data_IF_495533975829
#
_entry.id   IF_495533975829
#
_cell.length_a   1.000
_cell.length_b   1.000
_cell.length_c   1.000
_cell.angle_alpha   90.00
_cell.angle_beta   90.00
_cell.angle_gamma   90.00
#
_symmetry.space_group_name_H-M   'P 1'
#
loop_
_entity.id
_entity.type
_entity.pdbx_description
1 polymer ?
#
# COMPACT_ATOMS: atom_id res chain seq x y z
N UNK A 1 5.64 -38.42 1.23
CA UNK A 1 6.12 -36.87 1.19
C UNK A 1 7.53 -36.53 0.69
N UNK A 2 8.19 -35.93 0.02
CA UNK A 2 9.56 -35.88 -0.23
C UNK A 2 9.85 -34.10 0.73
N UNK A 3 10.88 -34.66 1.84
CA UNK A 3 10.93 -33.84 3.05
C UNK A 3 11.85 -32.31 2.06
N UNK A 4 12.62 -33.05 0.65
CA UNK A 4 13.45 -32.26 0.04
C UNK A 4 12.93 -31.30 -0.74
N UNK A 5 11.77 -31.22 -0.84
CA UNK A 5 11.30 -29.38 -1.60
C UNK A 5 9.95 -28.56 -0.48
N UNK A 6 10.40 -28.91 0.60
CA UNK A 6 9.87 -28.15 1.40
C UNK A 6 11.27 -27.36 2.11
N UNK A 7 12.64 -28.14 1.82
CA UNK A 7 13.90 -27.13 2.16
C UNK A 7 13.79 -26.44 1.40
N UNK A 8 13.62 -27.10 -0.25
CA UNK A 8 14.06 -25.92 -1.44
C UNK A 8 12.71 -24.54 -1.45
N UNK A 9 11.82 -24.76 -1.09
CA UNK A 9 11.13 -23.84 -0.88
C UNK A 9 11.51 -22.76 0.38
N UNK A 10 11.83 -22.42 1.63
CA UNK A 10 12.90 -22.26 2.37
C UNK A 10 14.37 -21.79 1.46
N UNK A 11 15.01 -22.29 0.83
CA UNK A 11 16.20 -21.37 0.37
C UNK A 11 15.66 -20.65 -0.85
N UNK A 12 14.93 -21.07 -2.14
CA UNK A 12 14.39 -20.09 -3.21
C UNK A 12 13.33 -19.38 -2.13
N UNK A 13 13.15 -19.18 -1.05
CA UNK A 13 12.38 -17.83 -0.06
C UNK A 13 13.78 -16.87 0.35
N UNK A 14 14.59 -17.54 0.74
CA UNK A 14 15.99 -16.85 1.53
C UNK A 14 16.58 -16.45 0.65
N UNK A 15 16.86 -16.98 -0.99
CA UNK A 15 17.55 -16.44 -2.15
C UNK A 15 17.01 -14.97 -2.69
N UNK A 16 15.89 -15.10 -2.78
CA UNK A 16 14.70 -13.60 -3.05
C UNK A 16 14.78 -12.85 -2.22
N UNK A 17 14.88 -13.38 -0.91
CA UNK A 17 14.61 -12.33 0.27
C UNK A 17 15.93 -11.17 0.44
N UNK A 18 16.79 -11.93 0.08
CA UNK A 18 18.66 -11.28 -0.27
C UNK A 18 18.33 -10.72 -1.22
N UNK A 19 17.83 -10.63 -2.73
CA UNK A 19 17.71 -9.71 -3.50
C UNK A 19 16.40 -8.63 -3.10
N UNK A 20 15.76 -9.04 -2.77
CA UNK A 20 14.49 -8.17 -1.99
C UNK A 20 15.05 -7.11 -1.07
N UNK A 21 16.48 -6.97 -0.63
CA UNK A 21 16.51 -6.17 0.31
C UNK A 21 16.97 -5.01 -0.31
N UNK A 22 17.39 -4.89 -1.68
CA UNK A 22 17.12 -3.51 -2.63
C UNK A 22 16.01 -2.76 -2.86
N UNK A 23 15.23 -3.52 -2.24
CA UNK A 23 13.85 -2.74 -2.51
C UNK A 23 12.82 -1.76 -0.94
N UNK A 24 14.03 -2.09 0.05
CA UNK A 24 13.74 -1.10 1.23
C UNK A 24 13.66 0.03 0.75
N UNK A 25 14.16 1.03 0.18
CA UNK A 25 14.34 2.47 -0.13
C UNK A 25 13.24 2.58 -0.78
N UNK A 26 12.72 2.03 -1.86
CA UNK A 26 11.17 1.85 -2.29
C UNK A 26 10.30 2.04 -1.32
N UNK A 27 9.82 1.11 -0.73
CA UNK A 27 9.27 0.90 0.59
C UNK A 27 8.88 2.25 1.48
N UNK A 28 10.30 2.46 2.04
CA UNK A 28 10.30 3.43 3.25
C UNK A 28 9.75 4.92 2.23
N UNK A 29 9.88 4.72 1.01
CA UNK A 29 9.11 6.19 0.38
C UNK A 29 8.07 6.13 0.13
N UNK A 30 7.24 4.64 -0.25
CA UNK A 30 6.02 4.62 -0.39
C UNK A 30 5.33 4.78 0.65
N UNK A 31 5.58 4.68 2.16
CA UNK A 31 5.28 3.86 3.30
C UNK A 31 5.05 5.73 3.91
N UNK A 32 6.11 6.77 3.79
CA UNK A 32 6.04 7.89 3.89
C UNK A 32 5.34 9.04 3.15
N UNK A 33 5.33 8.68 1.79
CA UNK A 33 4.76 9.23 1.07
C UNK A 33 3.19 9.00 1.26
N UNK A 34 2.82 7.67 1.57
CA UNK A 34 1.23 7.21 2.12
C UNK A 34 0.80 7.92 3.25
N UNK A 35 1.72 7.80 4.39
CA UNK A 35 1.63 8.44 5.37
C UNK A 35 1.18 10.21 5.28
N UNK A 36 1.86 11.31 4.43
CA UNK A 36 1.96 12.48 3.97
C UNK A 36 -0.10 12.38 3.28
N UNK A 37 0.20 11.66 2.58
CA UNK A 37 -1.53 11.65 1.46
C UNK A 37 -2.89 11.29 2.32
N UNK A 38 -2.58 10.33 3.34
CA UNK A 38 -3.96 10.11 4.21
C UNK A 38 -3.64 10.49 5.58
N UNK A 39 -2.89 11.62 5.92
CA UNK A 39 -2.95 12.42 6.84
C UNK A 39 -3.41 14.08 6.65
N UNK A 40 -3.60 13.89 5.02
CA UNK A 40 -4.02 14.94 4.13
C UNK A 40 -5.68 14.80 4.21
N UNK A 41 -6.04 13.60 4.14
CA UNK A 41 -7.47 13.35 3.98
C UNK A 41 -7.87 12.16 3.19
N UNK A 42 -6.43 11.69 1.83
CA UNK A 42 -6.60 11.14 1.27
C UNK A 42 -7.10 9.47 1.38
N UNK A 43 -7.27 8.53 0.55
CA UNK A 43 -7.31 6.88 0.60
C UNK A 43 -6.35 6.51 0.13
N UNK A 44 -6.50 4.82 0.57
CA UNK A 44 -5.99 4.12 0.10
C UNK A 44 -6.76 2.92 -0.43
N UNK A 45 -6.93 2.67 -1.69
CA UNK A 45 -7.91 1.60 -1.83
C UNK A 45 -6.94 0.63 -2.42
N UNK A 46 -7.25 -0.78 -1.98
CA UNK A 46 -6.05 -2.23 -2.25
C UNK A 46 -6.48 -3.05 -2.85
N UNK A 47 -6.10 -3.71 -3.88
CA UNK A 47 -6.95 -4.83 -4.51
C UNK A 47 -6.17 -5.76 -4.92
N UNK A 48 -6.59 -7.17 -5.09
CA UNK A 48 -5.71 -8.07 -5.84
C UNK A 48 -6.66 -9.44 -5.86
N UNK A 49 -6.16 -10.57 -6.46
CA UNK A 49 -7.13 -12.17 -6.65
C UNK A 49 -6.60 -12.97 -5.63
N UNK A 50 -7.11 -13.61 -5.09
CA UNK A 50 -6.65 -14.86 -4.05
C UNK A 50 -5.47 -14.56 -3.12
N UNK A 51 -4.66 -14.67 -2.63
CA UNK A 51 -3.72 -14.84 -1.71
C UNK A 51 -3.36 -13.52 -1.69
N UNK A 52 -3.40 -12.64 -3.20
CA UNK A 52 -3.01 -11.14 -2.85
C UNK A 52 -4.18 -10.67 -2.08
N UNK A 53 -5.67 -10.88 -2.66
CA UNK A 53 -6.46 -10.66 -1.73
C UNK A 53 -6.20 -10.19 -0.48
N UNK A 54 -5.77 -11.62 0.28
CA UNK A 54 -5.83 -11.62 1.65
C UNK A 54 -4.95 -10.73 2.34
N UNK A 55 -3.18 -10.35 0.97
CA UNK A 55 -2.81 -9.41 1.38
C UNK A 55 -3.11 -7.98 1.40
N UNK A 56 -4.33 -7.51 0.52
CA UNK A 56 -4.53 -6.29 0.30
C UNK A 56 -5.24 -6.17 1.48
N UNK A 57 -6.36 -7.57 2.37
CA UNK A 57 -7.06 -7.02 3.12
C UNK A 57 -6.48 -6.60 4.34
N UNK A 58 -5.31 -7.62 4.56
CA UNK A 58 -4.09 -7.49 5.86
C UNK A 58 -3.15 -5.91 5.81
N UNK A 59 -3.09 -5.08 4.59
CA UNK A 59 -2.96 -4.09 4.44
C UNK A 59 -3.84 -3.08 4.64
N UNK A 60 -4.96 -3.03 4.36
CA UNK A 60 -6.16 -1.99 4.99
C UNK A 60 -6.33 -2.06 6.32
N UNK A 61 -6.34 -3.73 6.97
CA UNK A 61 -6.43 -3.75 8.34
C UNK A 61 -5.24 -3.08 9.24
N UNK A 62 -4.13 -3.15 8.72
CA UNK A 62 -2.81 -2.17 9.78
C UNK A 62 -3.23 -0.57 9.60
N UNK A 63 -3.65 -0.45 8.29
CA UNK A 63 -3.95 1.10 8.51
C UNK A 63 -5.14 1.49 9.09
N UNK A 64 -6.55 0.87 9.38
CA UNK A 64 -8.03 1.11 9.75
C UNK A 64 -7.19 0.56 11.30
N UNK A 65 -6.73 -0.31 11.57
CA UNK A 65 -6.86 -0.70 13.09
C UNK A 65 -5.36 0.24 13.44
N UNK A 66 -3.98 -1.05 13.37
CA UNK A 66 -2.76 -0.36 13.82
C UNK A 66 -1.91 -1.47 13.34
N UNK A 67 -0.39 -1.38 12.85
CA UNK A 67 0.46 -2.22 13.12
C UNK A 67 1.11 -2.58 14.20
N UNK A 68 1.63 -1.61 14.61
CA UNK A 68 2.37 -1.67 15.76
C UNK A 68 2.10 -0.97 16.88
N UNK A 69 2.66 0.36 17.41
CA UNK A 69 2.19 1.31 18.11
C UNK A 69 0.90 1.99 17.65
N UNK A 70 -0.04 2.56 18.79
CA UNK A 70 -1.32 3.24 18.51
C UNK A 70 -1.34 4.59 18.27
N UNK A 71 -1.93 4.85 16.76
CA UNK A 71 -2.42 5.87 16.51
C UNK A 71 -3.76 6.04 15.84
N UNK A 72 -4.11 7.25 15.51
CA UNK A 72 -5.49 7.16 14.54
C UNK A 72 -5.63 6.59 13.43
N UNK A 73 -6.91 6.20 12.95
CA UNK A 73 -7.38 5.37 12.06
C UNK A 73 -6.92 6.07 10.30
N UNK A 74 -6.37 5.67 9.17
CA UNK A 74 -6.42 5.91 8.32
C UNK A 74 -7.69 5.25 7.38
N UNK A 75 -8.46 6.24 6.48
CA UNK A 75 -9.38 5.39 5.08
C UNK A 75 -8.35 4.58 4.31
N UNK A 76 -8.47 3.20 4.42
CA UNK A 76 -8.11 2.50 3.77
C UNK A 76 -9.55 0.92 3.51
N UNK A 77 -9.54 0.83 1.96
CA UNK A 77 -10.05 0.19 1.52
C UNK A 77 -10.24 -1.08 0.73
N UNK A 78 -10.41 -2.33 0.97
CA UNK A 78 -9.57 -3.56 0.22
C UNK A 78 -11.28 -3.42 -0.81
N UNK A 79 -10.82 -3.74 -1.98
CA UNK A 79 -11.71 -3.50 -3.10
C UNK A 79 -12.82 -4.98 -3.01
N UNK A 80 -12.45 -6.09 -2.98
CA UNK A 80 -12.50 -7.37 -2.85
C UNK A 80 -13.70 -7.94 -1.43
N UNK A 81 -13.49 -7.03 -0.45
CA UNK A 81 -13.75 -7.03 1.02
C UNK A 81 -15.41 -6.82 1.11
N UNK A 82 -16.47 -6.14 -0.25
CA UNK A 82 -17.66 -6.26 0.11
C UNK A 82 -18.10 -7.20 -1.07
N UNK A 83 -18.48 -8.29 -0.19
CA UNK A 83 -18.60 -9.61 -1.11
C UNK A 83 -20.15 -9.35 -2.37
N UNK A 84 -20.88 -8.70 -1.37
CA UNK A 84 -22.14 -8.44 -2.60
C UNK A 84 -22.34 -7.43 -3.49
N UNK A 85 -21.23 -6.51 -3.25
CA UNK A 85 -20.51 -5.45 -4.75
C UNK A 85 -20.14 -6.25 -5.75
N UNK A 86 -18.90 -6.95 -4.92
CA UNK A 86 -18.01 -8.27 -5.73
C UNK A 86 -18.66 -9.03 -6.80
N UNK A 87 -19.98 -9.48 -6.21
CA UNK A 87 -20.57 -10.24 -6.89
C UNK A 87 -21.10 -10.23 -8.00
N UNK A 88 -22.10 -8.72 -7.50
CA UNK A 88 -23.31 -8.01 -8.51
C UNK A 88 -22.36 -7.62 -9.74
N UNK A 89 -21.64 -7.13 -9.43
CA UNK A 89 -20.28 -6.63 -10.80
C UNK A 89 -19.78 -7.75 -11.35
N UNK A 90 -19.64 -8.80 -10.94
CA UNK A 90 -19.08 -9.81 -11.36
C UNK A 90 -19.94 -10.28 -12.38
N UNK A 91 -21.24 -10.77 -11.85
CA UNK A 91 -22.41 -11.21 -13.02
C UNK A 91 -23.17 -10.10 -13.77
N UNK A 92 -22.88 -8.87 -13.89
CA UNK A 92 -23.44 -8.32 -14.42
C UNK A 92 -22.52 -7.18 -15.55
N UNK A 93 -21.36 -6.84 -15.21
CA UNK A 93 -20.36 -6.59 -16.08
C UNK A 93 -18.98 -7.11 -16.37
N UNK A 94 -19.03 -8.30 -15.60
CA UNK A 94 -17.88 -9.46 -15.74
C UNK A 94 -16.89 -9.22 -14.70
N UNK A 95 -15.84 -10.19 -14.51
CA UNK A 95 -14.99 -10.40 -13.48
C UNK A 95 -13.61 -9.23 -13.67
N UNK A 96 -13.73 -8.94 -14.93
CA UNK A 96 -12.74 -8.20 -15.13
C UNK A 96 -12.91 -6.41 -15.00
N UNK A 97 -14.44 -6.20 -14.25
CA UNK A 97 -14.90 -4.74 -13.60
C UNK A 97 -14.89 -4.95 -12.51
N UNK A 98 -14.45 -5.82 -11.92
CA UNK A 98 -15.09 -6.03 -10.37
C UNK A 98 -14.03 -4.98 -9.38
N UNK A 99 -13.00 -4.86 -9.92
CA UNK A 99 -12.11 -3.71 -9.02
C UNK A 99 -12.14 -2.28 -9.90
N UNK A 100 -12.70 -2.67 -11.43
CA UNK A 100 -12.46 -0.93 -11.93
C UNK A 100 -13.98 -0.38 -11.99
N UNK A 101 -14.76 -0.51 -11.73
CA UNK A 101 -16.07 -0.10 -10.96
C UNK A 101 -15.85 0.31 -9.62
N UNK A 102 -15.44 0.00 -8.52
CA UNK A 102 -15.20 -0.07 -7.25
C UNK A 102 -14.48 1.03 -7.01
N UNK A 103 -12.97 0.72 -7.95
CA UNK A 103 -12.16 1.75 -8.13
C UNK A 103 -12.97 3.71 -8.30
N UNK A 104 -14.13 3.11 -9.55
CA UNK A 104 -14.75 4.53 -10.00
C UNK A 104 -15.49 4.97 -8.76
N UNK A 105 -16.28 3.80 -8.13
CA UNK A 105 -17.53 4.42 -7.35
C UNK A 105 -16.33 5.28 -5.87
N UNK A 106 -15.38 4.78 -5.23
CA UNK A 106 -14.77 5.15 -3.96
C UNK A 106 -13.04 5.85 -4.36
N UNK A 107 -12.37 6.21 -5.70
CA UNK A 107 -11.82 6.89 -5.74
C UNK A 107 -11.95 8.22 -6.01
N UNK A 108 -10.81 8.76 -5.33
CA UNK A 108 -10.84 10.36 -5.87
C UNK A 108 -9.61 10.85 -6.53
N UNK A 109 -9.55 11.84 -6.92
CA UNK A 109 -8.25 12.78 -7.65
C UNK A 109 -7.24 12.94 -6.01
N UNK A 110 -5.80 12.01 -6.19
CA UNK A 110 -4.92 12.36 -4.99
C UNK A 110 -5.25 11.55 -4.17
N UNK A 111 -6.01 10.11 -4.17
CA UNK A 111 -6.01 8.91 -3.53
C UNK A 111 -4.99 7.55 -3.68
N UNK A 112 -4.77 6.70 -3.15
CA UNK A 112 -3.39 6.22 -3.92
C UNK A 112 -3.89 4.52 -3.65
N UNK A 113 -4.29 4.18 -5.28
CA UNK A 113 -4.88 2.60 -5.48
C UNK A 113 -3.49 2.04 -5.87
N UNK A 114 -3.28 0.62 -4.79
CA UNK A 114 -2.16 -0.17 -4.54
C UNK A 114 -3.09 -1.45 -5.33
N UNK A 115 -2.16 -2.21 -6.07
CA UNK A 115 -2.43 -3.45 -6.73
C UNK A 115 -1.37 -4.33 -6.77
N UNK A 116 -1.73 -5.76 -6.12
CA UNK A 116 -1.17 -7.77 -5.98
C UNK A 116 -1.00 -8.23 -6.73
N UNK A 117 -0.23 -8.31 -7.16
CA UNK A 117 -0.50 -9.32 -8.43
C UNK A 117 0.85 -9.96 -8.46
N UNK A 118 1.01 -11.24 -8.36
CA UNK A 118 2.01 -12.34 -8.76
C UNK A 118 2.54 -12.76 -10.09
N UNK A 119 1.30 -12.33 -10.70
CA UNK A 119 2.36 -12.57 -12.43
C UNK A 119 1.90 -10.96 -13.20
N UNK A 120 1.56 -10.44 -12.43
CA UNK A 120 1.08 -8.75 -13.05
C UNK A 120 0.47 -8.44 -14.32
N UNK A 121 -0.38 -9.69 -14.62
CA UNK A 121 -0.97 -9.92 -16.15
C UNK A 121 -2.65 -10.56 -16.13
N UNK A 122 -3.16 -10.13 -14.98
CA UNK A 122 -4.43 -9.66 -14.59
C UNK A 122 -5.83 -9.14 -14.66
N UNK A 123 -6.31 -9.23 -15.55
CA UNK A 123 -7.22 -8.49 -16.50
C UNK A 123 -8.28 -7.84 -15.38
N UNK A 124 -8.27 -7.81 -14.46
CA UNK A 124 -9.31 -6.98 -13.67
C UNK A 124 -8.62 -5.83 -12.75
N UNK A 125 -7.07 -5.83 -12.74
CA UNK A 125 -6.41 -5.41 -11.64
C UNK A 125 -5.74 -4.26 -13.06
N UNK A 126 -5.56 -4.55 -14.46
CA UNK A 126 -5.32 -4.02 -15.16
C UNK A 126 -6.65 -3.11 -15.85
N UNK A 127 -7.49 -3.35 -15.49
CA UNK A 127 -8.92 -2.42 -15.56
C UNK A 127 -8.90 -1.39 -14.08
N UNK A 128 -8.19 -1.73 -13.19
CA UNK A 128 -8.37 -0.76 -12.13
C UNK A 128 -7.44 0.22 -12.23
N UNK A 129 -6.57 -0.32 -12.38
CA UNK A 129 -5.17 0.65 -12.98
C UNK A 129 -5.57 2.04 -14.10
N UNK A 130 -5.96 1.44 -15.13
CA UNK A 130 -6.08 2.54 -16.24
C UNK A 130 -7.64 3.55 -15.38
N UNK A 131 -8.50 3.11 -14.64
CA UNK A 131 -9.50 3.45 -14.15
C UNK A 131 -9.04 4.56 -12.73
N UNK A 132 -8.13 3.97 -12.04
CA UNK A 132 -7.65 4.70 -11.47
C UNK A 132 -7.15 6.25 -11.74
N UNK A 133 -6.25 5.98 -12.78
CA UNK A 133 -5.51 7.00 -13.85
C UNK A 133 -6.17 8.07 -14.56
N UNK A 134 -7.56 7.59 -14.87
CA UNK A 134 -8.69 8.53 -15.59
C UNK A 134 -8.78 9.61 -14.15
N UNK A 135 -9.06 9.16 -13.47
CA UNK A 135 -9.75 9.93 -12.18
C UNK A 135 -8.36 10.53 -11.22
N UNK A 136 -7.61 10.34 -12.06
CA UNK A 136 -6.60 11.16 -11.14
C UNK A 136 -5.93 10.81 -9.94
N UNK A 137 -5.95 9.44 -9.55
CA UNK A 137 -5.32 8.51 -8.32
C UNK A 137 -3.86 8.39 -8.61
N UNK A 138 -2.96 8.23 -7.76
CA UNK A 138 -1.39 7.29 -7.40
C UNK A 138 -1.89 6.06 -7.75
N UNK A 139 -1.28 5.14 -9.03
CA UNK A 139 -1.13 3.71 -8.91
C UNK A 139 0.41 3.18 -8.56
N UNK A 140 0.25 2.24 -7.57
CA UNK A 140 1.15 1.66 -7.15
C UNK A 140 1.34 0.15 -7.21
N UNK A 141 2.10 -0.66 -7.29
CA UNK A 141 2.15 -2.10 -8.01
C UNK A 141 3.24 -3.05 -7.13
N UNK A 142 2.80 -3.66 -6.47
CA UNK A 142 3.34 -5.13 -5.85
C UNK A 142 2.99 -6.16 -6.83
N UNK A 143 4.28 -6.50 -7.77
CA UNK A 143 3.99 -7.88 -9.01
C UNK A 143 5.11 -8.73 -8.62
N UNK A 144 4.87 -9.75 -9.49
CA UNK A 144 5.75 -10.47 -9.62
C UNK A 144 7.22 -10.19 -10.58
N UNK A 145 7.93 -11.45 -11.12
CA UNK A 145 9.08 -10.88 -12.32
C UNK A 145 8.55 -10.00 -13.22
N UNK A 146 9.46 -8.36 -13.68
CA UNK A 146 9.56 -7.92 -14.44
C UNK A 146 10.45 -8.42 -15.95
N UNK A 147 9.51 -7.79 -16.95
CA UNK A 147 8.42 -7.05 -17.60
C UNK A 147 7.09 -7.77 -17.17
N UNK A 148 6.37 -7.19 -17.18
CA UNK A 148 4.66 -7.46 -16.54
C UNK A 148 3.95 -6.21 -17.02
N UNK A 149 2.60 -6.48 -17.44
CA UNK A 149 1.64 -5.30 -17.91
C UNK A 149 1.15 -4.94 -17.46
N UNK A 150 0.80 -5.09 -15.61
CA UNK A 150 0.96 -4.12 -14.12
C UNK A 150 1.81 -3.43 -14.01
N UNK A 151 3.37 -3.67 -13.85
CA UNK A 151 4.07 -2.71 -14.32
C UNK A 151 4.05 -1.28 -15.09
N UNK A 152 4.26 -1.67 -16.21
CA UNK A 152 3.95 -0.96 -17.43
C UNK A 152 2.58 -0.18 -17.20
N UNK A 153 1.45 -0.27 -16.76
CA UNK A 153 0.03 0.27 -16.73
C UNK A 153 0.32 1.11 -15.32
N UNK A 154 1.00 0.87 -14.51
CA UNK A 154 1.25 1.76 -12.78
C UNK A 154 2.33 3.12 -13.04
N UNK A 155 2.13 3.62 -12.28
CA UNK A 155 2.99 4.98 -11.82
C UNK A 155 4.33 4.68 -11.10
N UNK A 156 4.24 3.46 -10.31
CA UNK A 156 5.42 2.51 -9.93
C UNK A 156 5.12 1.41 -9.67
N UNK A 157 6.04 0.87 -9.61
CA UNK A 157 5.97 -1.21 -9.29
C UNK A 157 6.96 -1.31 -8.15
N UNK A 158 7.00 -2.32 -7.58
CA UNK A 158 7.93 -3.03 -7.06
C UNK A 158 8.25 -4.89 -7.66
N UNK A 159 8.41 -4.71 -8.20
CA UNK A 159 8.68 -6.09 -8.74
C UNK A 159 9.69 -7.75 -8.03
N UNK A 160 9.08 -8.58 -7.82
CA UNK A 160 9.43 -9.60 -6.95
C UNK A 160 10.17 -10.26 -7.66
N UNK A 161 11.43 -10.45 -8.10
CA UNK A 161 12.42 -11.69 -9.13
C UNK A 161 12.12 -13.01 -7.88
N UNK A 162 11.43 -13.98 -8.10
CA UNK A 162 11.29 -14.75 -8.06
C UNK A 162 10.49 -16.03 -8.61
N UNK A 163 11.04 -17.09 -8.84
CA UNK A 163 10.48 -18.15 -10.13
C UNK A 163 8.60 -18.57 -9.84
N UNK A 164 8.54 -18.54 -8.34
CA UNK A 164 7.35 -19.33 -7.43
C UNK A 164 6.15 -18.09 -6.89
N UNK A 165 4.99 -18.12 -7.59
CA UNK A 165 4.36 -17.57 -7.33
C UNK A 165 3.98 -17.57 -5.44
N UNK A 166 4.13 -18.33 -4.44
CA UNK A 166 4.15 -18.67 -3.28
C UNK A 166 5.30 -17.73 -2.73
N UNK A 167 6.43 -17.58 -3.18
CA UNK A 167 7.88 -16.72 -2.81
C UNK A 167 7.66 -15.66 -3.48
N UNK A 168 6.71 -14.85 -4.01
CA UNK A 168 6.42 -13.59 -4.60
C UNK A 168 5.19 -13.34 -3.62
N UNK A 169 4.37 -13.84 -3.26
CA UNK A 169 3.44 -13.57 -1.84
C UNK A 169 3.83 -13.14 -1.08
N UNK A 170 4.98 -14.10 -0.47
CA UNK A 170 5.35 -13.97 0.51
C UNK A 170 6.03 -13.02 0.97
N UNK A 171 7.35 -12.43 0.03
CA UNK A 171 7.86 -10.98 -0.09
C UNK A 171 6.76 -9.97 -0.14
N UNK A 172 5.39 -10.30 -0.77
CA UNK A 172 4.85 -8.82 -1.05
C UNK A 172 4.26 -8.97 0.74
N UNK A 173 4.38 -9.96 1.38
CA UNK A 173 3.71 -9.43 2.26
C UNK A 173 4.91 -9.31 3.58
N UNK A 174 6.02 -9.11 3.09
CA UNK A 174 7.32 -8.56 3.92
C UNK A 174 7.28 -7.21 3.30
N UNK A 175 6.92 -6.55 2.29
CA UNK A 175 7.00 -5.17 1.89
C UNK A 175 5.02 -4.70 2.46
N UNK A 176 4.34 -5.54 2.85
CA UNK A 176 3.51 -4.68 3.16
C UNK A 176 3.78 -4.29 4.52
N UNK A 177 4.85 -5.35 5.20
CA UNK A 177 4.89 -5.04 7.14
C UNK A 177 6.28 -3.86 7.04
N UNK A 178 7.02 -3.90 5.73
CA UNK A 178 7.81 -2.87 5.45
C UNK A 178 7.02 -1.40 5.49
N UNK A 179 6.22 -1.56 4.81
CA UNK A 179 5.16 -0.21 4.64
C UNK A 179 4.94 0.57 5.50
N UNK A 180 4.26 -0.37 6.31
CA UNK A 180 3.60 -0.20 7.25
C UNK A 180 4.34 0.54 8.70
N UNK A 181 5.79 -0.10 8.50
CA UNK A 181 6.61 0.27 9.69
C UNK A 181 7.19 1.91 9.06
N UNK A 182 7.74 2.23 8.03
CA UNK A 182 7.64 3.37 7.73
C UNK A 182 6.43 4.61 7.58
N UNK A 183 5.21 4.24 7.25
CA UNK A 183 4.16 4.88 7.49
C UNK A 183 4.08 5.17 9.13
N UNK A 184 4.08 4.41 9.65
CA UNK A 184 4.08 4.47 11.57
C UNK A 184 5.33 5.21 11.70
N UNK A 185 6.35 5.26 11.40
CA UNK A 185 7.52 6.48 11.58
C UNK A 185 7.38 7.90 10.91
N UNK A 186 7.04 8.05 10.08
CA UNK A 186 6.40 9.24 10.02
C UNK A 186 5.13 9.75 10.83
N UNK A 187 3.88 8.85 11.01
CA UNK A 187 3.05 9.24 11.84
C UNK A 187 3.74 10.04 13.62
N UNK A 188 4.55 8.92 13.84
CA UNK A 188 4.88 9.63 14.94
C UNK A 188 5.82 10.40 15.07
N UNK A 189 6.79 11.09 14.36
CA UNK A 189 7.35 12.25 13.74
C UNK A 189 6.67 13.04 13.93
N UNK A 190 5.48 12.91 13.21
CA UNK A 190 4.47 14.42 13.18
C UNK A 190 3.85 14.86 13.98
N UNK A 191 3.41 13.38 14.99
CA UNK A 191 2.81 13.73 16.53
C UNK A 191 3.92 14.66 17.36
N UNK A 192 5.09 13.86 17.29
CA UNK A 192 6.52 14.51 18.17
C UNK A 192 6.34 16.00 18.09
N UNK A 193 6.31 16.45 17.02
CA UNK A 193 6.29 18.14 16.30
C UNK A 193 4.83 18.48 16.85
N UNK A 194 3.47 18.15 17.39
CA UNK A 194 2.55 19.00 16.87
C UNK A 194 2.60 18.93 18.81
N UNK A 195 3.00 17.87 19.21
CA UNK A 195 3.36 18.35 20.85
C UNK A 195 4.52 19.22 21.44
N UNK A 196 5.15 19.52 20.72
CA UNK A 196 6.33 21.02 21.27
C UNK A 196 5.55 22.03 21.29
N UNK A 197 5.51 22.56 22.64
CA UNK A 197 4.94 23.50 23.36
C UNK A 197 5.60 24.85 22.39
N UNK A 198 4.61 25.48 21.75
CA UNK A 198 4.70 26.78 21.24
C UNK A 198 5.88 27.49 22.20
N UNK A 199 7.33 28.16 21.27
CA UNK A 199 8.74 28.96 22.33
C UNK A 199 7.14 30.05 22.76
N UNK A 200 7.07 30.44 24.38
CA UNK A 200 7.04 31.56 25.11
C UNK A 200 7.36 32.82 24.18
N UNK A 201 6.10 33.82 23.94
CA UNK A 201 6.52 35.22 23.61
C UNK A 201 7.85 35.97 24.70
N UNK A 202 8.81 36.31 23.63
CA UNK A 202 9.68 36.97 24.42
C UNK A 202 9.20 38.06 25.48
N UNK A 203 9.50 38.36 26.52
CA UNK A 203 9.15 39.50 27.25
C UNK A 203 9.76 40.80 26.22
N UNK A 204 8.69 41.40 26.64
CA UNK A 204 8.59 43.03 25.40
C UNK A 204 8.76 43.68 27.35
N UNK A 205 10.21 44.10 27.00
CA UNK A 205 10.62 44.97 27.81
C UNK A 205 10.02 46.27 27.52
N UNK A 206 9.56 46.45 29.06
CA UNK A 206 8.71 47.91 29.07
C UNK A 206 9.74 48.56 29.64
N UNK A 207 10.30 49.79 28.56
CA UNK A 207 11.02 50.72 29.11
C UNK A 207 10.26 51.26 29.75
N UNK A 208 10.69 51.67 31.18
CA UNK A 208 10.36 52.51 32.12
C UNK A 208 10.83 54.11 31.66
N UNK A 209 10.11 54.46 31.17
CA UNK A 209 10.42 56.41 30.38
C UNK A 209 10.63 56.57 32.42
N UNK A 210 11.74 57.63 32.67
CA UNK A 210 11.66 58.18 33.67
C UNK A 210 11.41 59.78 33.21
N UNK A 211 11.19 60.26 34.29
CA UNK A 211 10.15 62.09 34.21
C UNK A 211 11.34 62.27 35.33
#
# INVERSE_FOLDING_TARGET
>A
MNPTRHAQHCDDLTEALAAFRSSCSVLHRWGGELAGRLGGGARLLVAGNGGSAAQAQHLTAELVGRYREDRPPFSALALHADTSSTTAIANDYGVQEVFARQTCAHGRPGDVLMLLSTSGASANLLSAAAEARRIGMTVWALTGPAPNPLEAACDEALCVAAPASATVQELHLVAVHMLCEAFDQVCEERASVSRRPSPSPSPVAVERGAL
#
